data_IF_910626667243
#
_entry.id   IF_910626667243
#
_cell.length_a   1.000
_cell.length_b   1.000
_cell.length_c   1.000
_cell.angle_alpha   90.00
_cell.angle_beta   90.00
_cell.angle_gamma   90.00
#
_symmetry.space_group_name_H-M   'P 1'
#
loop_
_entity.id
_entity.type
_entity.pdbx_description
1 polymer ?
#
# COMPACT_ATOMS: atom_id res chain seq x y z
N UNK A 1 30.12 -20.97 -21.55
CA UNK A 1 30.44 -19.68 -22.46
C UNK A 1 29.94 -18.38 -21.91
N UNK A 2 30.15 -17.48 -20.88
CA UNK A 2 29.14 -16.56 -19.97
C UNK A 2 30.02 -15.71 -20.80
N UNK A 3 28.90 -14.76 -22.03
CA UNK A 3 28.58 -13.16 -22.33
C UNK A 3 29.06 -12.50 -21.32
N UNK A 4 30.30 -11.57 -21.67
CA UNK A 4 30.90 -10.38 -21.21
C UNK A 4 30.12 -9.20 -21.18
N UNK A 5 30.32 -8.78 -19.36
CA UNK A 5 30.05 -7.47 -18.82
C UNK A 5 29.83 -6.47 -19.83
N UNK A 6 28.92 -5.66 -20.42
CA UNK A 6 28.42 -4.87 -20.53
C UNK A 6 28.90 -3.67 -19.52
N UNK A 7 29.65 -2.58 -19.49
CA UNK A 7 29.78 -1.48 -18.63
C UNK A 7 28.81 -0.32 -19.05
N UNK A 8 27.96 -0.75 -18.17
CA UNK A 8 26.67 0.77 -18.47
C UNK A 8 27.70 2.39 -17.71
N UNK A 9 28.37 3.39 -18.94
CA UNK A 9 28.69 4.37 -18.18
C UNK A 9 27.54 5.26 -17.83
N UNK A 10 26.63 5.55 -16.46
CA UNK A 10 26.57 6.21 -16.10
C UNK A 10 26.75 7.41 -16.06
N UNK A 11 26.58 8.54 -17.26
CA UNK A 11 27.08 10.01 -17.63
C UNK A 11 26.57 11.01 -16.15
N UNK A 12 27.10 11.90 -15.91
CA UNK A 12 27.40 12.68 -14.96
C UNK A 12 26.00 13.55 -14.82
N UNK A 13 25.10 13.31 -13.62
CA UNK A 13 24.37 13.44 -13.25
C UNK A 13 24.38 14.98 -13.31
N UNK A 14 23.59 15.84 -13.84
CA UNK A 14 23.61 17.50 -13.92
C UNK A 14 22.80 17.75 -12.73
N UNK A 15 23.37 18.19 -11.27
CA UNK A 15 22.76 19.08 -10.43
C UNK A 15 22.11 20.42 -10.80
N UNK A 16 20.85 19.23 -11.16
CA UNK A 16 19.58 20.78 -11.52
C UNK A 16 19.46 21.80 -9.72
N UNK A 17 19.97 22.33 -9.49
CA UNK A 17 19.52 23.24 -8.53
C UNK A 17 17.80 23.78 -8.55
N UNK A 18 17.16 22.50 -8.12
CA UNK A 18 15.55 23.15 -7.79
C UNK A 18 15.62 24.27 -7.11
N UNK A 19 15.04 25.31 -7.94
CA UNK A 19 14.66 26.14 -6.88
C UNK A 19 13.50 26.44 -6.05
N UNK A 20 13.66 26.16 -4.61
CA UNK A 20 12.46 26.22 -3.90
C UNK A 20 11.27 27.10 -3.59
N UNK A 21 12.20 28.32 -4.05
CA UNK A 21 11.50 30.07 -3.61
C UNK A 21 10.13 29.70 -4.20
N UNK A 22 9.37 28.88 -5.08
CA UNK A 22 8.37 29.14 -5.42
C UNK A 22 7.45 28.05 -5.39
N UNK A 23 7.73 26.82 -4.29
CA UNK A 23 7.02 25.47 -4.07
C UNK A 23 6.04 26.04 -2.54
N UNK A 24 5.16 26.00 -2.82
CA UNK A 24 4.08 26.51 -1.57
C UNK A 24 4.38 25.89 -0.15
N UNK A 25 4.26 26.43 0.96
CA UNK A 25 4.63 25.74 2.20
C UNK A 25 3.85 24.64 2.76
N UNK A 26 2.64 23.75 1.95
CA UNK A 26 2.39 22.67 2.20
C UNK A 26 3.38 21.47 1.68
N UNK A 27 3.85 21.61 0.24
CA UNK A 27 4.68 21.33 -0.08
C UNK A 27 6.14 20.95 0.24
N UNK A 28 6.71 21.50 1.29
CA UNK A 28 7.78 21.58 1.95
C UNK A 28 7.81 20.96 3.46
N UNK A 29 6.21 20.34 3.58
CA UNK A 29 5.87 20.60 5.26
C UNK A 29 7.07 19.08 5.58
N UNK A 30 7.70 18.09 4.74
CA UNK A 30 8.17 17.02 4.59
C UNK A 30 10.16 17.33 4.68
N UNK A 31 10.72 18.31 4.64
CA UNK A 31 11.38 19.03 4.68
C UNK A 31 12.35 19.58 5.73
N UNK A 32 13.79 19.80 5.76
CA UNK A 32 14.15 20.77 6.93
C UNK A 32 14.13 22.11 6.32
N UNK A 33 15.01 22.86 6.60
CA UNK A 33 15.70 24.35 6.02
C UNK A 33 16.73 23.99 5.44
N UNK A 34 17.41 22.69 5.12
CA UNK A 34 18.40 22.50 4.42
C UNK A 34 18.34 21.52 3.30
N UNK A 35 17.01 20.62 3.02
CA UNK A 35 16.05 19.65 2.35
C UNK A 35 16.56 19.12 2.93
N UNK A 36 16.45 18.15 3.87
CA UNK A 36 16.66 16.98 4.50
C UNK A 36 15.35 16.17 4.67
N UNK A 37 15.39 15.74 4.70
CA UNK A 37 14.15 14.41 5.30
C UNK A 37 13.57 14.78 6.70
N UNK A 38 12.29 15.26 6.80
CA UNK A 38 11.53 15.34 7.99
C UNK A 38 10.51 15.04 8.23
N UNK A 39 10.18 14.26 9.24
CA UNK A 39 8.61 13.80 9.62
C UNK A 39 7.69 15.19 10.07
N UNK A 40 6.68 15.53 9.96
CA UNK A 40 5.93 16.15 10.21
C UNK A 40 5.23 16.18 10.66
N UNK A 41 5.20 17.62 11.86
CA UNK A 41 4.81 17.62 13.33
C UNK A 41 3.32 17.81 13.10
N UNK A 42 2.84 17.01 13.84
CA UNK A 42 1.27 16.30 14.33
C UNK A 42 1.02 16.86 15.70
N UNK A 43 2.05 17.05 16.70
CA UNK A 43 1.56 17.91 18.38
C UNK A 43 0.72 18.60 18.29
N UNK A 44 0.77 19.89 17.01
CA UNK A 44 -0.26 20.79 17.72
C UNK A 44 -1.71 20.17 16.94
N UNK A 45 -1.98 18.99 16.20
CA UNK A 45 -3.52 18.46 15.63
C UNK A 45 -3.96 17.85 16.73
N UNK A 46 -5.06 18.33 16.82
CA UNK A 46 -6.70 17.38 17.45
C UNK A 46 -7.03 16.06 16.91
N UNK A 47 -7.25 15.01 17.85
CA UNK A 47 -7.32 13.84 17.28
C UNK A 47 -8.58 13.87 16.92
N UNK A 48 -8.43 13.22 15.31
CA UNK A 48 -10.06 13.27 14.80
C UNK A 48 -10.52 11.81 14.30
N UNK A 49 -11.51 10.99 14.10
CA UNK A 49 -11.45 9.63 13.33
C UNK A 49 -10.97 10.08 12.36
N UNK A 50 -10.78 9.09 11.93
CA UNK A 50 -9.98 8.98 10.35
C UNK A 50 -10.18 7.34 10.48
N UNK A 51 -10.70 7.45 8.81
CA UNK A 51 -10.67 5.98 7.79
C UNK A 51 -9.85 6.13 6.38
N UNK A 52 -9.27 4.81 6.17
CA UNK A 52 -8.69 4.59 4.90
C UNK A 52 -9.22 3.57 4.11
N UNK A 53 -9.13 3.46 3.16
CA UNK A 53 -9.87 2.24 2.42
C UNK A 53 -8.55 2.00 1.19
N UNK A 54 -7.78 0.87 0.89
CA UNK A 54 -7.04 0.95 0.07
C UNK A 54 -7.63 -0.33 -0.86
N UNK A 55 -6.85 -0.27 -2.03
CA UNK A 55 -7.32 -1.90 -3.02
C UNK A 55 -6.24 -2.14 -4.23
N UNK A 56 -6.24 -3.71 -3.91
CA UNK A 56 -5.52 -3.84 -5.34
C UNK A 56 -5.76 -5.13 -5.78
N UNK A 57 -5.27 -5.34 -7.10
CA UNK A 57 -6.05 -6.88 -7.53
C UNK A 57 -4.63 -8.10 -7.99
N UNK A 58 -4.49 -9.25 -7.21
CA UNK A 58 -3.78 -9.99 -8.18
C UNK A 58 -4.26 -10.92 -9.04
N UNK A 59 -3.67 -10.77 -10.63
CA UNK A 59 -4.36 -10.97 -11.41
C UNK A 59 -3.21 -12.42 -11.56
N UNK A 60 -4.07 -13.58 -11.92
CA UNK A 60 -3.80 -14.95 -12.18
C UNK A 60 -4.67 -15.51 -12.98
N UNK A 61 -4.33 -16.79 -13.67
CA UNK A 61 -5.07 -17.85 -14.77
C UNK A 61 -6.17 -18.28 -14.04
N UNK A 62 -6.97 -18.32 -14.88
CA UNK A 62 -8.34 -19.44 -14.21
C UNK A 62 -8.42 -20.56 -13.47
N UNK A 63 -7.48 -21.36 -13.63
CA UNK A 63 -7.77 -22.43 -12.60
C UNK A 63 -7.09 -21.89 -11.54
N UNK A 64 -6.11 -21.09 -11.54
CA UNK A 64 -5.52 -20.46 -10.12
C UNK A 64 -6.75 -19.80 -9.29
N UNK A 65 -7.79 -19.03 -9.58
CA UNK A 65 -8.86 -18.69 -8.72
C UNK A 65 -9.81 -19.57 -8.65
N UNK A 66 -10.22 -20.46 -9.35
CA UNK A 66 -11.13 -21.72 -8.75
C UNK A 66 -10.10 -22.47 -8.04
N UNK A 67 -8.79 -22.75 -7.88
CA UNK A 67 -8.28 -23.86 -6.79
C UNK A 67 -8.11 -22.53 -5.07
N UNK A 68 -7.96 -21.20 -5.40
CA UNK A 68 -8.17 -20.45 -4.29
C UNK A 68 -9.76 -20.57 -3.75
N UNK A 69 -10.11 -20.52 -4.58
CA UNK A 69 -11.73 -20.40 -4.20
C UNK A 69 -12.55 -22.08 -3.25
N UNK A 70 -12.00 -22.67 -4.05
CA UNK A 70 -12.17 -24.30 -3.47
C UNK A 70 -11.27 -24.92 -2.43
N UNK A 71 -10.21 -23.70 -1.99
CA UNK A 71 -9.56 -23.92 -1.04
C UNK A 71 -8.46 -25.29 -1.54
N UNK A 72 -7.64 -25.34 -2.94
CA UNK A 72 -7.20 -26.29 -3.95
C UNK A 72 -6.00 -26.05 -3.65
N UNK A 73 -5.28 -25.36 -2.79
CA UNK A 73 -4.26 -24.76 -2.78
C UNK A 73 -3.04 -25.12 -1.49
N UNK A 74 -2.05 -25.93 -2.20
CA UNK A 74 -1.29 -27.26 -1.49
C UNK A 74 -0.63 -26.52 -0.20
N UNK A 75 -0.47 -25.08 0.16
CA UNK A 75 -0.10 -24.05 1.47
C UNK A 75 -1.49 -24.04 2.24
N UNK A 76 -2.55 -24.37 1.85
CA UNK A 76 -3.57 -24.31 2.65
C UNK A 76 -4.82 -23.41 2.14
N UNK A 77 -5.40 -22.46 3.53
CA UNK A 77 -6.07 -21.64 3.06
C UNK A 77 -5.27 -20.30 2.98
N UNK A 78 -5.55 -19.49 1.50
CA UNK A 78 -5.13 -18.64 0.81
C UNK A 78 -5.22 -17.46 1.31
N UNK A 79 -6.87 -16.97 1.22
CA UNK A 79 -7.57 -15.85 2.01
C UNK A 79 -7.35 -15.53 3.81
N UNK A 80 -7.50 -16.76 4.17
CA UNK A 80 -6.95 -16.33 5.84
C UNK A 80 -5.63 -15.82 6.20
N UNK A 81 -4.75 -16.77 5.54
CA UNK A 81 -3.08 -16.18 5.59
C UNK A 81 -3.06 -14.85 5.07
N UNK A 82 -3.47 -14.53 3.97
CA UNK A 82 -3.73 -13.00 3.25
C UNK A 82 -4.20 -12.25 4.19
N UNK A 83 -5.41 -12.50 4.81
CA UNK A 83 -6.07 -11.90 5.93
C UNK A 83 -5.42 -11.27 6.94
N UNK A 84 -4.66 -12.52 7.64
CA UNK A 84 -3.66 -12.43 8.76
C UNK A 84 -2.75 -11.40 8.26
N UNK A 85 -1.84 -11.90 7.46
CA UNK A 85 -0.93 -11.08 6.97
C UNK A 85 -0.89 -9.37 6.59
N UNK A 86 -2.40 -9.05 6.33
CA UNK A 86 -2.55 -7.78 5.96
C UNK A 86 -2.70 -6.88 7.57
N UNK A 87 -3.41 -7.49 8.32
CA UNK A 87 -3.49 -7.32 9.54
C UNK A 87 -2.45 -6.91 10.27
N UNK A 88 -2.01 -7.63 10.18
CA UNK A 88 -0.14 -7.69 11.00
C UNK A 88 0.79 -6.18 10.28
N UNK A 89 0.27 -6.47 9.22
CA UNK A 89 1.00 -5.44 8.41
C UNK A 89 0.40 -4.07 8.25
N UNK A 90 -0.76 -3.58 8.54
CA UNK A 90 -1.10 -2.60 9.28
C UNK A 90 -0.28 -2.18 10.11
N UNK A 91 -0.32 -2.88 11.92
CA UNK A 91 0.30 -2.32 12.70
C UNK A 91 1.72 -2.58 12.69
N UNK A 92 2.55 -2.99 11.69
CA UNK A 92 3.93 -2.28 11.69
C UNK A 92 4.18 -1.50 10.44
N UNK A 93 3.19 -0.68 9.90
CA UNK A 93 3.72 0.25 8.91
C UNK A 93 4.63 1.08 9.17
N UNK A 94 4.95 1.78 10.49
CA UNK A 94 5.65 2.51 10.22
C UNK A 94 7.04 2.23 11.04
N UNK A 95 7.26 0.63 10.82
CA UNK A 95 8.77 -0.12 10.66
C UNK A 95 8.84 -0.36 9.42
N UNK A 96 7.66 -0.14 8.62
CA UNK A 96 8.59 -0.55 7.16
C UNK A 96 8.84 1.23 6.06
N UNK A 97 8.06 2.04 6.61
CA UNK A 97 7.59 3.29 6.03
C UNK A 97 8.33 4.19 6.99
N UNK A 98 9.72 4.99 6.53
CA UNK A 98 10.25 5.84 7.37
C UNK A 98 9.76 6.88 7.90
N UNK A 99 9.03 7.39 6.99
CA UNK A 99 8.27 9.09 7.44
C UNK A 99 6.57 8.95 7.70
N UNK A 100 6.21 7.77 8.36
CA UNK A 100 4.96 7.04 8.67
C UNK A 100 5.25 7.37 10.19
N UNK A 101 4.06 7.88 10.72
CA UNK A 101 3.90 8.36 12.34
C UNK A 101 3.17 7.06 12.58
N UNK A 102 3.75 5.82 13.67
CA UNK A 102 3.36 5.10 14.80
C UNK A 102 1.90 5.52 15.03
N UNK A 103 0.89 4.83 14.46
CA UNK A 103 -0.47 5.10 14.77
C UNK A 103 -1.40 4.06 15.63
N UNK A 104 -2.24 4.05 16.53
CA UNK A 104 -2.72 3.38 17.50
C UNK A 104 -4.00 3.03 16.91
N UNK A 105 -3.96 1.98 16.14
CA UNK A 105 -4.93 1.45 15.07
C UNK A 105 -6.00 0.66 15.85
N UNK A 106 -7.53 1.59 15.43
CA UNK A 106 -8.84 0.93 16.16
C UNK A 106 -9.28 -0.22 15.68
N UNK A 107 -9.33 -0.12 14.16
CA UNK A 107 -9.70 -1.13 13.19
C UNK A 107 -9.29 -1.09 12.18
N UNK A 108 -9.20 -3.00 11.95
CA UNK A 108 -8.66 -3.04 10.70
C UNK A 108 -9.73 -4.37 9.97
N UNK A 109 -9.56 -4.49 8.67
CA UNK A 109 -10.53 -4.73 7.80
C UNK A 109 -9.68 -5.47 6.85
N UNK A 110 -9.75 -6.35 6.14
CA UNK A 110 -9.15 -6.79 4.93
C UNK A 110 -10.34 -8.34 4.44
N UNK A 111 -10.62 -7.92 2.78
CA UNK A 111 -11.78 -8.53 2.32
C UNK A 111 -11.07 -9.15 0.80
N UNK A 112 -11.69 -9.75 1.04
CA UNK A 112 -11.06 -10.56 -0.94
C UNK A 112 -12.16 -10.59 -1.51
N UNK A 113 -12.03 -10.35 -3.76
CA UNK A 113 -13.25 -11.06 -3.92
C UNK A 113 -12.66 -11.61 -5.48
N UNK A 114 -13.28 -12.76 -5.80
CA UNK A 114 -12.31 -13.58 -6.53
C UNK A 114 -13.22 -13.46 -7.46
N UNK A 115 -13.06 -12.79 -8.61
CA UNK A 115 -13.19 -13.02 -10.38
C UNK A 115 -12.65 -14.33 -11.19
N UNK A 116 -12.91 -14.01 -12.06
CA UNK A 116 -12.51 -15.62 -13.02
C UNK A 116 -10.94 -15.47 -13.40
N UNK A 117 -10.56 -14.20 -13.22
CA UNK A 117 -8.85 -14.63 -13.65
C UNK A 117 -8.00 -13.64 -12.51
N UNK A 118 -8.90 -12.78 -11.05
CA UNK A 118 -8.03 -12.06 -10.55
C UNK A 118 -8.49 -12.64 -8.86
N UNK A 119 -7.71 -12.03 -7.93
CA UNK A 119 -8.41 -11.75 -6.59
C UNK A 119 -7.84 -10.16 -6.38
N UNK A 120 -9.22 -9.45 -6.01
CA UNK A 120 -9.51 -8.58 -5.41
C UNK A 120 -8.86 -8.42 -3.82
N UNK A 121 -8.19 -7.88 -3.03
CA UNK A 121 -7.94 -7.03 -2.11
C UNK A 121 -8.07 -5.47 -1.77
N UNK A 122 -8.95 -5.66 -0.58
CA UNK A 122 -9.79 -4.56 -0.09
C UNK A 122 -9.26 -3.98 1.11
N UNK A 123 -8.59 -3.09 1.70
CA UNK A 123 -8.19 -3.06 2.78
C UNK A 123 -8.76 -1.53 3.63
N UNK A 124 -9.52 -2.06 5.02
CA UNK A 124 -9.88 -0.94 5.21
C UNK A 124 -9.36 -0.30 6.68
N UNK A 125 -8.73 0.60 7.03
CA UNK A 125 -8.27 1.01 8.51
C UNK A 125 -8.90 2.09 8.88
N UNK A 126 -9.16 2.13 10.47
CA UNK A 126 -9.48 2.96 11.32
C UNK A 126 -8.79 3.26 12.76
N UNK A 127 -9.21 4.68 12.75
CA UNK A 127 -8.77 5.10 14.19
C UNK A 127 -9.20 6.76 14.77
N UNK A 128 -8.76 6.82 16.01
CA UNK A 128 -9.02 7.96 15.94
C UNK A 128 -7.61 8.39 16.82
N UNK A 129 -6.81 9.36 15.74
CA UNK A 129 -5.61 9.99 15.99
C UNK A 129 -5.42 11.53 15.08
N UNK A 130 -3.95 12.22 15.33
CA UNK A 130 -3.76 13.45 14.71
C UNK A 130 -3.34 12.93 13.08
N UNK A 131 -3.38 11.81 13.10
CA UNK A 131 -2.38 11.39 11.61
C UNK A 131 -3.52 10.57 11.15
N UNK A 132 -3.38 10.35 9.79
CA UNK A 132 -4.17 9.69 8.83
C UNK A 132 -3.64 8.21 8.85
N UNK A 133 -4.08 7.18 8.40
CA UNK A 133 -4.29 5.78 8.53
C UNK A 133 -4.22 5.30 6.66
N UNK A 134 -4.30 5.98 5.86
CA UNK A 134 -3.79 5.94 4.64
C UNK A 134 -2.67 4.72 4.17
N UNK A 135 -1.50 4.58 5.24
CA UNK A 135 -0.27 4.20 4.50
C UNK A 135 -0.65 2.88 5.37
N UNK A 136 -1.28 2.88 6.33
CA UNK A 136 -2.07 1.73 6.97
C UNK A 136 -2.55 0.48 5.92
N UNK A 137 -4.01 0.89 5.80
CA UNK A 137 -4.47 0.74 4.76
C UNK A 137 -3.71 0.13 3.28
N UNK A 138 -2.71 0.89 2.77
CA UNK A 138 -2.35 0.62 1.61
C UNK A 138 -0.78 -0.73 1.94
N UNK A 139 -0.41 -0.59 3.09
CA UNK A 139 0.48 -1.77 3.45
C UNK A 139 -0.08 -2.88 3.42
N UNK A 140 -1.49 -2.91 4.27
CA UNK A 140 -2.39 -4.26 4.19
C UNK A 140 -2.60 -4.88 3.34
N UNK A 141 -3.19 -4.04 2.39
CA UNK A 141 -3.60 -4.11 1.43
C UNK A 141 -2.14 -4.91 0.50
N UNK A 142 -1.38 -4.32 0.36
CA UNK A 142 0.11 -4.84 -0.40
C UNK A 142 0.65 -5.98 0.03
N UNK A 143 0.58 -6.27 1.46
CA UNK A 143 0.98 -7.48 2.10
C UNK A 143 0.46 -8.68 2.20
N UNK A 144 -1.24 -8.48 2.02
CA UNK A 144 -2.36 -9.34 1.51
C UNK A 144 -2.24 -9.98 0.13
N UNK A 145 -1.94 -8.99 -0.86
CA UNK A 145 -1.53 -9.89 -1.81
C UNK A 145 -0.40 -10.22 -2.36
N UNK A 146 0.56 -9.32 -1.68
CA UNK A 146 2.17 -10.54 -1.53
C UNK A 146 1.88 -12.06 -1.37
N UNK A 147 0.85 -11.87 -0.30
CA UNK A 147 0.77 -13.59 0.91
C UNK A 147 -0.12 -14.36 -0.48
N UNK A 148 -0.99 -13.52 -1.55
CA UNK A 148 -1.96 -14.65 -2.23
C UNK A 148 -0.86 -14.68 -3.09
N UNK A 149 0.14 -14.45 -3.40
CA UNK A 149 1.15 -14.41 -4.80
C UNK A 149 1.94 -15.39 -3.97
N UNK A 150 2.23 -15.62 -2.78
CA UNK A 150 3.39 -16.52 -2.26
C UNK A 150 2.69 -17.80 -2.16
N UNK A 151 1.34 -17.80 -1.90
CA UNK A 151 1.06 -19.12 -1.69
C UNK A 151 0.39 -20.11 -2.86
N UNK A 152 -0.01 -18.95 -4.03
CA UNK A 152 -0.11 -19.69 -5.26
C UNK A 152 0.63 -19.39 -6.34
N UNK A 153 1.73 -19.14 -6.00
CA UNK A 153 3.30 -18.97 -6.60
C UNK A 153 3.93 -20.27 -7.62
N UNK A 154 3.50 -21.30 -6.98
CA UNK A 154 3.95 -22.84 -6.83
C UNK A 154 2.78 -23.73 -8.01
N UNK A 155 1.19 -23.59 -7.57
CA UNK A 155 0.56 -23.33 -9.30
C UNK A 155 0.33 -22.09 -10.27
N UNK A 156 0.35 -21.23 -10.03
CA UNK A 156 0.74 -20.07 -11.06
C UNK A 156 1.68 -19.01 -10.96
N UNK A 157 3.39 -18.82 -12.00
CA UNK A 157 4.43 -18.00 -11.51
C UNK A 157 3.78 -16.80 -12.65
N UNK A 158 2.69 -17.01 -13.77
CA UNK A 158 2.55 -15.56 -14.46
C UNK A 158 2.03 -14.25 -13.44
N UNK A 159 1.71 -14.60 -12.05
CA UNK A 159 0.73 -13.80 -11.06
C UNK A 159 1.42 -12.46 -11.37
N UNK A 160 0.53 -11.49 -11.22
CA UNK A 160 0.97 -9.76 -11.20
C UNK A 160 0.46 -9.13 -10.17
N UNK A 161 0.46 -8.68 -9.46
CA UNK A 161 0.03 -7.45 -8.50
C UNK A 161 0.02 -6.40 -8.94
N UNK A 162 -1.23 -5.59 -8.78
CA UNK A 162 -1.67 -4.49 -9.72
C UNK A 162 -2.22 -3.47 -9.17
N UNK A 163 -2.32 -1.85 -9.67
CA UNK A 163 -3.86 -1.49 -9.33
C UNK A 163 -3.87 -1.02 -7.88
N UNK A 164 -2.50 -1.42 -7.08
CA UNK A 164 -2.61 -0.95 -5.40
C UNK A 164 -3.00 0.90 -5.39
N UNK A 165 -3.57 1.20 -4.71
CA UNK A 165 -4.44 2.15 -4.53
C UNK A 165 -5.12 2.79 -3.43
N UNK A 166 -4.48 3.94 -2.90
CA UNK A 166 -5.76 4.70 -1.51
C UNK A 166 -6.81 4.41 -2.59
N UNK A 167 -8.07 4.73 -2.43
CA UNK A 167 -9.03 4.39 -3.17
C UNK A 167 -10.09 5.63 -1.93
N UNK A 168 -10.33 5.61 -0.93
CA UNK A 168 -11.10 6.55 -0.08
C UNK A 168 -10.15 7.07 1.20
N UNK A 169 -10.54 8.08 1.98
CA UNK A 169 -10.14 8.24 2.92
C UNK A 169 -11.10 9.44 3.66
N UNK A 170 -11.48 9.38 4.54
CA UNK A 170 -12.31 10.40 5.19
C UNK A 170 -11.40 11.03 6.76
N UNK A 171 -12.33 12.36 7.33
CA UNK A 171 -11.42 12.73 8.59
C UNK A 171 -9.72 13.77 7.98
N UNK A 172 -9.79 14.19 9.43
CA UNK A 172 -8.61 15.40 8.67
C UNK A 172 -8.83 16.49 8.28
N UNK A 173 -7.94 17.47 8.08
CA UNK A 173 -7.77 18.96 7.81
C UNK A 173 -8.61 18.83 6.47
N UNK A 174 -7.49 17.82 5.44
CA UNK A 174 -8.01 18.06 4.19
C UNK A 174 -9.44 17.31 3.54
N UNK A 175 -10.29 16.83 5.00
CA UNK A 175 -11.19 16.36 4.49
C UNK A 175 -11.43 15.06 3.74
N UNK A 176 -12.69 15.08 3.68
CA UNK A 176 -13.36 13.03 2.91
C UNK A 176 -12.58 13.52 1.31
N UNK A 177 -11.40 12.25 1.07
CA UNK A 177 -11.04 11.96 -0.57
C UNK A 177 -11.70 10.93 -0.75
N UNK A 178 -12.01 10.88 -2.30
CA UNK A 178 -12.08 9.23 -2.96
C UNK A 178 -11.36 9.33 -4.59
N UNK A 179 -11.33 8.39 -4.73
CA UNK A 179 -10.28 8.02 -6.09
C UNK A 179 -11.37 8.50 -7.12
N UNK A 180 -11.03 9.51 -8.37
CA UNK A 180 -11.41 9.25 -9.58
C UNK A 180 -11.77 8.38 -10.19
N UNK A 181 -13.07 7.83 -10.51
CA UNK A 181 -13.02 7.02 -11.50
C UNK A 181 -13.59 5.25 -10.81
N UNK A 182 -13.68 5.58 -9.12
CA UNK A 182 -13.78 4.51 -8.02
C UNK A 182 -15.25 4.24 -8.72
N UNK A 183 -16.27 4.14 -9.27
CA UNK A 183 -17.50 3.46 -9.80
C UNK A 183 -17.44 2.27 -10.23
N UNK A 184 -16.21 2.21 -11.56
CA UNK A 184 -16.28 1.52 -12.53
C UNK A 184 -15.18 0.32 -12.29
N UNK A 185 -14.87 -0.09 -10.66
CA UNK A 185 -13.87 -1.05 -11.22
C UNK A 185 -14.37 -2.71 -9.98
#
# INVERSE_FOLDING_TARGET
MYPQEGTVEVGPRSSQVVDFTSVSDRMLANLDPLGGARMVDVTPREPTHRRALARCRVSMLPETTTKVANNAITKGDVLAAARIAGIQAAKRTAELIPMCHPVLVGSIGVNFFIGDDYVEVEAQVETVDRTGVEMEAMTACAVAALTVYDMCKSADRSMTVEHLALWEKSGGRSGPWRRPGADHL
#
